data_IF_309870385723
#
_entry.id   IF_309870385723
#
_cell.length_a   1.000
_cell.length_b   1.000
_cell.length_c   1.000
_cell.angle_alpha   90.00
_cell.angle_beta   90.00
_cell.angle_gamma   90.00
#
_symmetry.space_group_name_H-M   'P 1'
#
loop_
_entity.id
_entity.type
_entity.pdbx_description
1 polymer ?
#
# COMPACT_ATOMS: atom_id res chain seq x y z
N UNK A 1 21.25 -20.47 7.51
CA UNK A 1 20.57 -19.44 6.76
C UNK A 1 21.76 -18.19 6.76
N UNK A 2 21.47 -17.43 5.55
CA UNK A 2 22.78 -16.34 5.22
C UNK A 2 21.85 -15.37 6.01
N UNK A 3 22.68 -14.54 6.13
CA UNK A 3 22.40 -12.82 6.50
C UNK A 3 21.40 -12.45 5.59
N UNK A 4 20.45 -11.65 5.99
CA UNK A 4 19.65 -11.09 4.82
C UNK A 4 20.28 -9.73 4.26
N UNK A 5 21.29 -9.54 4.94
CA UNK A 5 22.38 -8.30 4.14
C UNK A 5 23.37 -8.97 3.34
N UNK A 6 23.17 -9.89 2.85
CA UNK A 6 24.00 -10.82 1.81
C UNK A 6 22.82 -11.49 0.55
N UNK A 7 21.37 -11.09 0.55
CA UNK A 7 20.37 -11.24 0.14
C UNK A 7 19.61 -10.07 -0.83
N UNK A 8 20.79 -9.28 -1.17
CA UNK A 8 19.85 -8.23 -1.63
C UNK A 8 18.84 -7.49 -2.19
N UNK A 9 18.13 -8.59 -2.61
CA UNK A 9 16.60 -9.00 -3.36
C UNK A 9 15.83 -9.20 -2.26
N UNK A 10 16.05 -9.85 -1.51
CA UNK A 10 15.14 -10.35 0.01
C UNK A 10 15.08 -9.39 0.74
N UNK A 11 16.50 -8.58 0.84
CA UNK A 11 16.11 -7.24 1.80
C UNK A 11 15.25 -6.00 1.29
N UNK A 12 15.38 -5.75 -0.47
CA UNK A 12 14.32 -5.09 -0.79
C UNK A 12 12.97 -5.05 -0.70
N UNK A 13 12.43 -6.40 -0.54
CA UNK A 13 11.19 -7.28 -0.79
C UNK A 13 11.06 -7.20 1.17
N UNK A 14 11.59 -7.04 2.02
CA UNK A 14 11.71 -7.09 3.66
C UNK A 14 11.50 -5.55 3.91
N UNK A 15 12.30 -4.59 3.32
CA UNK A 15 12.15 -3.78 3.59
C UNK A 15 10.59 -2.29 2.82
N UNK A 16 10.37 -3.65 1.93
CA UNK A 16 9.11 -3.33 0.89
C UNK A 16 7.50 -3.24 1.75
N UNK A 17 7.86 -4.90 2.40
CA UNK A 17 6.51 -5.75 3.05
C UNK A 17 6.54 -4.64 5.04
N UNK A 18 7.81 -4.33 4.85
CA UNK A 18 7.99 -3.57 6.66
C UNK A 18 7.52 -2.31 6.64
N UNK A 19 7.40 -1.57 5.33
CA UNK A 19 7.43 -0.26 5.11
C UNK A 19 5.69 -0.01 4.85
N UNK A 20 5.43 -1.05 4.11
CA UNK A 20 3.57 -0.92 3.91
C UNK A 20 2.87 -1.22 4.93
N UNK A 21 3.23 -1.96 6.26
CA UNK A 21 2.85 -1.95 7.55
C UNK A 21 2.36 -0.86 8.22
N UNK A 22 2.53 0.13 7.99
CA UNK A 22 2.36 1.66 8.20
C UNK A 22 1.42 2.20 7.67
N UNK A 23 1.67 3.07 6.20
CA UNK A 23 -0.06 3.22 5.61
C UNK A 23 -0.95 2.16 5.55
N UNK A 24 -0.91 0.34 5.94
CA UNK A 24 -2.05 -0.35 5.77
C UNK A 24 -2.33 -0.16 7.47
N UNK A 25 -1.35 0.50 8.35
CA UNK A 25 -2.74 0.61 10.00
C UNK A 25 -3.24 2.09 10.03
N UNK A 26 -2.25 2.95 9.37
CA UNK A 26 -2.37 4.34 9.00
C UNK A 26 -3.65 5.10 8.39
N UNK A 27 -3.84 4.47 6.87
CA UNK A 27 -4.15 4.77 5.76
C UNK A 27 -5.65 4.37 5.93
N UNK A 28 -4.95 2.78 5.90
CA UNK A 28 -6.23 1.95 5.00
C UNK A 28 -7.40 1.50 6.02
N UNK A 29 -6.85 1.14 6.99
CA UNK A 29 -7.49 0.73 8.18
C UNK A 29 -8.75 1.87 8.33
N UNK A 30 -8.43 3.20 8.25
CA UNK A 30 -9.17 4.15 8.49
C UNK A 30 -10.78 4.05 7.82
N UNK A 31 -10.24 3.44 6.24
CA UNK A 31 -11.12 3.96 5.30
C UNK A 31 -12.08 2.48 5.83
N UNK A 32 -11.83 1.37 6.38
CA UNK A 32 -12.08 -0.01 6.55
C UNK A 32 -12.84 0.67 7.88
N UNK A 33 -12.57 1.28 8.52
CA UNK A 33 -12.92 1.36 9.95
C UNK A 33 -14.16 2.53 9.98
N UNK A 34 -14.40 3.33 9.27
CA UNK A 34 -15.05 4.74 9.05
C UNK A 34 -16.16 4.15 8.93
N UNK A 35 -17.13 4.77 10.20
CA UNK A 35 -17.32 5.95 10.82
C UNK A 35 -16.66 5.62 12.32
N UNK A 36 -16.66 4.59 12.50
CA UNK A 36 -16.24 3.76 14.02
C UNK A 36 -14.49 3.76 14.12
N UNK A 37 -14.00 4.45 13.30
CA UNK A 37 -12.49 4.50 13.51
C UNK A 37 -12.24 5.49 14.72
N UNK A 38 -10.91 5.22 15.19
CA UNK A 38 -10.38 6.15 16.30
C UNK A 38 -10.10 7.04 15.62
N UNK A 39 -10.31 8.43 17.02
CA UNK A 39 -10.04 9.63 16.66
C UNK A 39 -8.67 10.14 15.52
N UNK A 40 -7.50 9.12 16.74
CA UNK A 40 -6.16 8.99 16.21
C UNK A 40 -6.09 9.02 14.77
N UNK A 41 -6.88 7.88 14.09
CA UNK A 41 -6.89 6.99 12.62
C UNK A 41 -7.80 8.36 11.74
N UNK A 42 -8.49 9.23 12.34
CA UNK A 42 -9.22 10.16 11.94
C UNK A 42 -8.25 11.68 11.72
N UNK A 43 -7.19 11.34 12.80
CA UNK A 43 -6.69 12.66 12.55
C UNK A 43 -5.44 13.15 11.70
N UNK A 44 -5.06 11.31 11.56
CA UNK A 44 -4.14 11.11 10.30
C UNK A 44 -4.76 11.16 9.18
N UNK A 45 -5.85 10.37 8.90
CA UNK A 45 -6.29 10.59 7.37
C UNK A 45 -6.49 12.38 6.71
N UNK A 46 -7.09 13.23 8.36
CA UNK A 46 -7.70 14.09 7.85
C UNK A 46 -5.96 15.07 7.57
N UNK A 47 -5.18 15.04 7.96
CA UNK A 47 -3.81 15.13 7.86
C UNK A 47 -3.41 15.15 6.34
N UNK A 48 -3.50 13.82 6.18
CA UNK A 48 -2.98 13.06 4.93
C UNK A 48 -3.76 13.81 3.33
N UNK A 49 -4.71 14.09 3.91
CA UNK A 49 -5.93 14.61 2.61
C UNK A 49 -5.19 16.01 2.69
N UNK A 50 -5.61 16.76 3.57
CA UNK A 50 -5.07 18.25 3.78
C UNK A 50 -3.71 18.77 3.05
N UNK A 51 -2.75 17.40 3.00
CA UNK A 51 -1.55 18.30 2.28
C UNK A 51 -1.23 17.37 1.16
N UNK A 52 -1.42 16.13 1.27
CA UNK A 52 -1.48 15.73 -0.55
C UNK A 52 -3.24 15.92 -1.33
N UNK A 53 -4.17 15.96 -1.00
CA UNK A 53 -4.64 16.14 -1.68
C UNK A 53 -5.29 14.85 -2.87
N UNK A 54 -5.21 13.72 -1.86
CA UNK A 54 -5.28 12.56 -2.70
C UNK A 54 -6.84 11.78 -2.85
N UNK A 55 -6.94 11.86 -4.58
CA UNK A 55 -8.61 11.29 -4.67
C UNK A 55 -9.11 10.24 -4.02
N UNK A 56 -8.52 9.38 -3.98
CA UNK A 56 -8.98 8.04 -3.38
C UNK A 56 -9.39 8.36 -1.87
N UNK A 57 -8.39 8.55 -0.95
CA UNK A 57 -8.97 8.93 0.49
C UNK A 57 -9.97 10.13 0.44
N UNK A 58 -9.88 11.05 -0.08
CA UNK A 58 -10.67 12.30 -0.09
C UNK A 58 -12.51 11.67 -0.38
N UNK A 59 -12.52 11.36 -1.71
CA UNK A 59 -13.56 11.01 -2.21
C UNK A 59 -13.78 9.25 -1.84
N UNK A 60 -13.24 8.47 -1.34
CA UNK A 60 -13.59 7.00 -1.46
C UNK A 60 -14.04 6.55 -2.04
N UNK A 61 -13.75 6.12 -3.36
CA UNK A 61 -14.37 5.05 -4.08
C UNK A 61 -14.46 3.90 -3.44
N UNK A 62 -15.82 3.50 -3.95
CA UNK A 62 -16.08 1.87 -3.92
C UNK A 62 -15.29 1.07 -3.67
N UNK A 63 -14.79 1.32 -4.96
CA UNK A 63 -13.46 0.16 -5.69
C UNK A 63 -12.57 0.17 -4.93
N UNK A 64 -12.22 1.60 -4.40
CA UNK A 64 -10.52 1.83 -3.47
C UNK A 64 -10.83 1.17 -1.88
N UNK A 65 -12.08 1.57 -1.38
CA UNK A 65 -12.51 0.99 0.03
C UNK A 65 -12.69 -0.53 0.01
N UNK A 66 -12.64 -1.26 -1.40
CA UNK A 66 -12.75 -2.54 -1.72
C UNK A 66 -11.11 -3.00 -1.53
N UNK A 67 -10.28 -2.30 -2.12
CA UNK A 67 -8.94 -2.47 -1.86
C UNK A 67 -8.61 -2.62 -0.54
N UNK A 68 -8.77 -1.30 0.11
CA UNK A 68 -8.41 -0.96 1.38
C UNK A 68 -8.81 -2.05 2.16
N UNK A 69 -10.24 -2.79 2.70
CA UNK A 69 -10.77 -4.10 3.07
C UNK A 69 -9.82 -5.40 2.91
N UNK A 70 -9.49 -5.58 1.41
CA UNK A 70 -8.49 -6.78 1.23
C UNK A 70 -6.88 -6.41 1.89
N UNK A 71 -6.48 -5.24 1.80
CA UNK A 71 -5.30 -4.75 2.25
C UNK A 71 -4.92 -4.90 3.72
N UNK A 72 -6.14 -4.36 4.49
CA UNK A 72 -5.95 -4.00 5.69
C UNK A 72 -6.56 -5.92 6.46
N UNK A 73 -7.39 -6.71 5.72
CA UNK A 73 -7.47 -7.96 6.34
C UNK A 73 -6.40 -9.01 6.08
N UNK A 74 -6.12 -8.70 4.96
CA UNK A 74 -5.77 -10.03 4.38
C UNK A 74 -4.15 -9.89 3.96
N UNK A 75 -3.96 -8.49 3.25
CA UNK A 75 -2.37 -7.92 3.16
C UNK A 75 -1.39 -8.09 4.81
N UNK A 76 -2.12 -6.94 5.58
CA UNK A 76 -1.50 -6.87 6.39
C UNK A 76 -1.17 -8.27 7.59
N UNK A 77 -1.65 -8.98 7.75
CA UNK A 77 -1.05 -10.36 8.46
C UNK A 77 -0.18 -10.87 6.95
N UNK A 78 -0.37 -10.98 5.99
CA UNK A 78 0.27 -11.44 5.30
C UNK A 78 1.59 -10.74 5.11
N UNK A 79 1.85 -9.29 5.67
CA UNK A 79 3.40 -8.88 5.75
C UNK A 79 3.65 -9.36 6.55
N UNK A 80 3.73 -9.70 7.47
CA UNK A 80 4.00 -10.08 9.05
C UNK A 80 4.99 -11.28 8.39
N UNK A 81 3.88 -12.40 8.09
CA UNK A 81 4.31 -13.62 7.48
C UNK A 81 5.45 -13.78 6.58
N UNK A 82 5.56 -12.96 5.64
CA UNK A 82 6.70 -12.59 4.77
C UNK A 82 7.75 -11.69 4.88
N UNK A 83 7.78 -11.31 5.87
CA UNK A 83 8.60 -10.49 6.66
C UNK A 83 9.57 -11.17 7.23
N UNK A 84 8.92 -12.18 8.34
CA UNK A 84 9.68 -12.99 8.92
C UNK A 84 9.89 -14.49 8.24
N UNK A 85 9.55 -14.66 7.22
CA UNK A 85 10.15 -15.93 5.79
C UNK A 85 11.04 -15.37 5.52
N UNK A 86 11.26 -13.99 4.87
CA UNK A 86 12.41 -13.27 4.33
C UNK A 86 13.77 -13.20 5.76
N UNK A 87 13.32 -12.87 6.77
CA UNK A 87 14.22 -12.66 7.56
C UNK A 87 15.08 -13.86 8.17
N UNK A 88 14.29 -15.22 8.32
CA UNK A 88 14.29 -17.09 8.28
C UNK A 88 14.93 -17.39 6.98
N UNK A 89 15.12 -16.94 5.89
CA UNK A 89 15.41 -17.65 4.64
C UNK A 89 14.33 -18.34 4.02
N UNK A 90 13.17 -18.28 4.57
CA UNK A 90 12.30 -19.46 4.43
C UNK A 90 11.54 -19.40 2.92
N UNK A 91 11.83 -20.62 1.89
CA UNK A 91 11.30 -21.42 0.59
C UNK A 91 9.76 -20.85 0.35
N UNK A 92 9.31 -21.45 1.61
CA UNK A 92 7.82 -21.11 1.23
C UNK A 92 7.04 -20.02 1.62
N UNK A 93 7.50 -19.12 1.48
CA UNK A 93 6.97 -17.65 1.49
C UNK A 93 6.88 -17.22 -0.28
N UNK A 94 7.78 -18.37 -1.51
CA UNK A 94 7.99 -17.99 -2.48
C UNK A 94 6.47 -17.64 -3.07
N UNK A 95 5.76 -18.51 -3.57
CA UNK A 95 4.42 -19.24 -4.39
C UNK A 95 3.49 -18.19 -3.27
N UNK A 96 3.45 -17.95 -2.63
CA UNK A 96 2.64 -17.09 -1.73
C UNK A 96 2.82 -15.31 -2.04
N UNK A 97 3.75 -14.81 -2.12
CA UNK A 97 4.44 -13.70 -2.49
C UNK A 97 4.32 -13.91 -4.40
N UNK A 98 4.36 -14.32 -4.95
CA UNK A 98 4.22 -13.92 -6.72
C UNK A 98 2.46 -14.10 -6.11
N UNK A 99 1.78 -14.55 -5.76
CA UNK A 99 0.59 -14.42 -5.70
C UNK A 99 0.02 -13.06 -5.16
N UNK A 100 0.37 -12.58 -4.38
CA UNK A 100 0.25 -11.44 -3.62
C UNK A 100 1.18 -10.05 -4.81
N UNK A 101 2.04 -10.43 -5.41
CA UNK A 101 2.67 -9.15 -6.15
C UNK A 101 1.97 -9.42 -7.36
N UNK A 102 1.37 -10.04 -8.23
CA UNK A 102 0.25 -10.49 -9.30
C UNK A 102 -0.87 -9.92 -9.12
N UNK A 103 -1.65 -9.63 -7.36
CA UNK A 103 -2.39 -9.16 -7.09
C UNK A 103 -2.57 -7.15 -6.92
N UNK A 104 -1.43 -7.35 -6.05
CA UNK A 104 -0.69 -5.59 -5.80
C UNK A 104 -0.25 -4.90 -7.30
N UNK A 105 0.49 -5.41 -7.64
CA UNK A 105 0.20 -4.81 -9.26
C UNK A 105 -0.70 -4.63 -10.37
N UNK A 106 -1.94 -5.26 -10.00
CA UNK A 106 -3.11 -4.87 -10.37
C UNK A 106 -3.91 -4.13 -10.01
N UNK A 107 -4.46 -3.99 -8.38
CA UNK A 107 -4.27 -2.99 -7.63
C UNK A 107 -3.93 -1.36 -7.68
N UNK A 108 -2.67 -1.32 -7.65
CA UNK A 108 -1.91 -0.55 -7.67
C UNK A 108 -1.78 0.46 -9.50
N UNK A 109 -1.59 -0.37 -10.14
CA UNK A 109 -1.59 -0.20 -11.97
C UNK A 109 -3.39 0.11 -12.04
N UNK A 110 -4.33 0.14 -11.28
CA UNK A 110 -5.69 0.80 -11.37
C UNK A 110 -5.42 2.36 -10.59
N UNK A 111 -4.99 2.41 -9.52
CA UNK A 111 -4.64 3.86 -9.21
C UNK A 111 -3.57 4.11 -9.71
N UNK A 112 -2.75 4.07 -10.29
CA UNK A 112 -2.01 5.02 -11.10
C UNK A 112 -2.53 5.47 -12.43
N UNK A 113 -3.40 4.01 -13.01
CA UNK A 113 -4.37 4.42 -14.43
C UNK A 113 -5.50 6.04 -14.52
N UNK A 114 -6.09 5.86 -12.90
CA UNK A 114 -6.90 6.71 -12.09
C UNK A 114 -6.10 7.91 -12.23
N UNK A 115 -5.11 8.17 -11.96
CA UNK A 115 -4.08 9.24 -11.75
C UNK A 115 -3.76 9.96 -12.56
N UNK A 116 -3.31 9.01 -13.70
CA UNK A 116 -2.99 10.00 -14.85
C UNK A 116 -3.89 10.02 -15.93
N UNK A 117 -4.83 8.78 -16.16
CA UNK A 117 -5.91 9.48 -17.35
C UNK A 117 -7.14 10.62 -16.45
N UNK A 118 -8.02 10.32 -15.37
CA UNK A 118 -8.73 10.90 -14.43
C UNK A 118 -8.50 12.38 -14.43
N UNK A 119 -9.38 13.19 -14.28
CA UNK A 119 -9.23 14.48 -13.63
C UNK A 119 -9.67 14.80 -12.28
N UNK A 120 -9.10 14.68 -11.21
CA UNK A 120 -10.05 14.58 -10.22
C UNK A 120 -10.27 16.45 -9.68
N UNK A 121 -11.32 17.13 -9.87
CA UNK A 121 -11.62 18.16 -9.45
C UNK A 121 -10.84 18.77 -8.14
N UNK A 122 -10.39 19.65 -8.06
CA UNK A 122 -9.03 20.23 -7.24
C UNK A 122 -7.55 19.75 -6.99
N UNK A 123 -7.20 18.44 -7.79
CA UNK A 123 -5.55 18.10 -7.66
C UNK A 123 -5.15 18.95 -8.86
N UNK A 124 -4.09 19.33 -8.01
CA UNK A 124 -3.05 20.10 -8.68
C UNK A 124 -1.85 19.20 -9.71
N UNK A 125 -1.64 19.64 -10.77
CA UNK A 125 -1.12 18.85 -11.16
C UNK A 125 0.55 18.34 -10.69
N UNK A 126 1.26 19.53 -9.66
CA UNK A 126 2.13 18.70 -8.59
C UNK A 126 1.91 18.12 -7.55
N UNK A 127 0.54 18.53 -7.38
CA UNK A 127 0.03 16.78 -6.54
C UNK A 127 0.02 15.52 -7.12
N UNK A 128 -0.53 15.56 -8.08
CA UNK A 128 -1.10 14.22 -9.24
C UNK A 128 0.60 13.59 -9.76
N UNK A 129 1.41 14.36 -9.47
CA UNK A 129 2.86 14.04 -9.98
C UNK A 129 3.05 13.63 -8.49
N UNK A 130 2.85 14.06 -7.79
CA UNK A 130 3.71 13.34 -6.50
C UNK A 130 3.19 11.92 -5.74
N UNK A 131 1.61 11.80 -6.29
CA UNK A 131 1.17 10.67 -5.88
C UNK A 131 1.66 9.79 -6.82
N UNK A 132 1.35 9.77 -8.07
CA UNK A 132 2.17 8.77 -9.06
C UNK A 132 3.74 8.52 -8.52
N UNK A 133 4.28 9.46 -7.59
CA UNK A 133 5.94 8.85 -7.32
C UNK A 133 5.49 8.22 -5.90
N UNK A 134 4.45 8.16 -5.41
CA UNK A 134 4.16 7.28 -4.34
C UNK A 134 3.72 6.03 -4.54
N UNK A 135 2.74 6.08 -5.90
CA UNK A 135 1.81 4.75 -5.88
C UNK A 135 2.87 4.10 -6.79
N UNK A 136 3.88 5.03 -7.48
CA UNK A 136 4.65 3.78 -8.64
C UNK A 136 5.69 2.75 -7.87
N UNK A 137 6.54 2.81 -6.68
CA UNK A 137 7.33 2.42 -6.15
C UNK A 137 6.32 0.98 -5.60
N UNK A 138 5.19 0.96 -5.45
CA UNK A 138 4.13 -0.09 -4.76
C UNK A 138 3.99 -0.85 -5.75
N UNK A 139 3.71 -0.42 -7.43
CA UNK A 139 3.44 -1.10 -8.47
C UNK A 139 5.11 -2.06 -8.89
N UNK A 140 6.06 -0.88 -8.97
CA UNK A 140 6.88 -1.49 -9.46
C UNK A 140 7.79 -2.60 -9.21
N UNK A 141 7.68 -2.71 -7.79
CA UNK A 141 9.10 -3.49 -6.77
C UNK A 141 8.32 -4.92 -7.08
N UNK A 142 7.06 -4.99 -6.99
CA UNK A 142 6.04 -6.52 -6.95
C UNK A 142 5.90 -7.15 -8.76
N UNK A 143 6.34 -5.94 -9.69
CA UNK A 143 6.37 -6.29 -11.14
C UNK A 143 7.82 -6.99 -11.20
#
# INVERSE_FOLDING_TARGET
MTSITSRPLDLIFFVYFVTHIFPTIFLDSYLVLSPLAPNFLKSINQWYTENFNDPFFVNSPIWFKGFAHIEFLIHLPFFFYVSIGLWKDTATIRLPMLIYSSHVTTTTFTCLVELLFNEHGGLTNSQRNLLIFFYFPYFLIPL
#
